data_IF_784444238897
#
_entry.id   IF_784444238897
#
_cell.length_a   1.000
_cell.length_b   1.000
_cell.length_c   1.000
_cell.angle_alpha   90.00
_cell.angle_beta   90.00
_cell.angle_gamma   90.00
#
_symmetry.space_group_name_H-M   'P 1'
#
loop_
_entity.id
_entity.type
_entity.pdbx_description
1 polymer ?
#
# COMPACT_ATOMS: atom_id res chain seq x y z
N UNK A 1 18.31 18.64 -1.65
CA UNK A 1 18.37 17.05 -1.28
C UNK A 1 17.69 16.33 -2.98
N UNK A 2 18.00 15.73 -3.60
CA UNK A 2 17.92 15.37 -4.83
C UNK A 2 17.10 14.21 -4.89
N UNK A 3 16.21 13.93 -4.68
CA UNK A 3 15.02 12.70 -4.55
C UNK A 3 14.79 12.02 -5.65
N UNK A 4 15.67 10.68 -5.91
CA UNK A 4 15.64 9.65 -7.09
C UNK A 4 14.18 9.48 -7.23
N UNK A 5 13.33 9.06 -7.92
CA UNK A 5 12.16 8.69 -7.99
C UNK A 5 12.58 7.34 -8.66
N UNK A 6 12.39 6.10 -8.70
CA UNK A 6 12.40 4.86 -9.73
C UNK A 6 11.37 4.32 -9.63
N UNK A 7 10.72 4.34 -10.90
CA UNK A 7 9.11 3.91 -11.06
C UNK A 7 9.88 2.07 -11.63
N UNK A 8 9.05 0.96 -11.29
CA UNK A 8 9.17 -0.15 -11.78
C UNK A 8 7.58 -1.02 -11.86
N UNK A 9 7.55 -1.59 -12.91
CA UNK A 9 6.97 -2.31 -13.22
C UNK A 9 6.67 -3.74 -12.14
N UNK A 10 7.75 -4.10 -11.58
CA UNK A 10 8.13 -5.49 -11.33
C UNK A 10 8.29 -4.84 -9.66
N UNK A 11 7.51 -5.57 -8.75
CA UNK A 11 7.61 -6.34 -7.23
C UNK A 11 9.49 -6.73 -7.23
N UNK A 12 10.34 -5.66 -6.43
CA UNK A 12 12.25 -5.98 -6.65
C UNK A 12 11.86 -6.36 -4.73
N UNK A 13 12.77 -7.55 -4.92
CA UNK A 13 13.16 -7.89 -3.55
C UNK A 13 13.53 -7.09 -2.36
N UNK A 14 12.62 -7.07 -1.37
CA UNK A 14 13.54 -5.87 -0.24
C UNK A 14 12.64 -6.49 0.85
N UNK A 15 13.24 -5.89 2.26
CA UNK A 15 13.05 -5.65 3.73
C UNK A 15 12.41 -4.88 4.13
N UNK A 16 11.14 -5.02 4.46
CA UNK A 16 10.33 -4.14 5.18
C UNK A 16 11.18 -2.87 6.11
N UNK A 17 12.38 -3.82 6.97
CA UNK A 17 12.88 -3.31 7.96
C UNK A 17 14.05 -2.34 7.53
N UNK A 18 14.23 -2.71 6.13
CA UNK A 18 15.68 -1.64 5.55
C UNK A 18 14.52 -0.41 4.96
N UNK A 19 13.72 -0.67 4.08
CA UNK A 19 12.74 -0.20 2.87
C UNK A 19 11.60 -0.30 3.87
N UNK A 20 11.07 0.87 4.09
CA UNK A 20 9.56 0.76 4.99
C UNK A 20 8.55 0.43 3.31
N UNK A 21 7.52 -0.13 3.64
CA UNK A 21 6.80 -0.41 2.03
C UNK A 21 5.32 0.38 2.52
N UNK A 22 5.33 0.59 1.81
CA UNK A 22 3.32 1.70 1.34
C UNK A 22 2.26 0.09 0.41
N UNK A 23 1.74 -0.24 0.27
CA UNK A 23 1.00 -0.80 -0.42
C UNK A 23 -0.75 0.18 -0.32
N UNK A 24 -0.87 0.42 -1.95
CA UNK A 24 -2.29 0.59 -2.05
C UNK A 24 -3.08 0.39 -2.77
N UNK A 25 -3.98 0.67 -2.91
CA UNK A 25 -4.79 -0.37 -3.25
C UNK A 25 -6.48 -0.24 -3.05
N UNK A 26 -7.27 -0.52 -4.35
CA UNK A 26 -8.47 -1.40 -4.01
C UNK A 26 -8.81 -1.84 -3.07
N UNK A 27 -9.66 -2.41 -2.28
CA UNK A 27 -10.66 -3.92 -1.31
C UNK A 27 -10.79 -4.65 -2.28
N UNK A 28 -11.79 -4.61 -2.77
CA UNK A 28 -11.73 -5.67 -4.12
C UNK A 28 -9.95 -6.31 -4.65
N UNK A 29 -9.35 -5.39 -4.70
CA UNK A 29 -8.17 -5.78 -5.82
C UNK A 29 -6.95 -6.38 -4.82
N UNK A 30 -7.34 -5.55 -3.56
CA UNK A 30 -6.31 -6.02 -2.61
C UNK A 30 -6.49 -6.99 -2.30
N UNK A 31 -7.89 -7.27 -2.43
CA UNK A 31 -8.12 -9.60 -1.88
C UNK A 31 -8.04 -10.00 -2.85
N UNK A 32 -7.77 -10.09 -3.99
CA UNK A 32 -7.51 -10.54 -5.41
C UNK A 32 -6.21 -10.60 -5.02
N UNK A 33 -5.11 -10.22 -4.36
CA UNK A 33 -3.68 -10.49 -5.06
C UNK A 33 -3.19 -11.73 -4.15
N UNK A 34 -2.84 -12.24 -5.06
CA UNK A 34 -1.79 -13.90 -4.35
C UNK A 34 -0.78 -13.16 -2.97
N UNK A 35 -0.58 -13.61 -2.14
CA UNK A 35 0.57 -13.55 -0.75
C UNK A 35 1.54 -13.83 -2.26
N UNK A 36 1.75 -14.71 -2.68
CA UNK A 36 3.37 -14.90 -3.48
C UNK A 36 4.15 -13.79 -4.09
N UNK A 37 3.08 -12.63 -4.37
CA UNK A 37 3.54 -11.97 -5.10
C UNK A 37 3.84 -10.88 -4.50
N UNK A 38 3.66 -10.17 -3.26
CA UNK A 38 3.91 -9.17 -2.13
C UNK A 38 5.12 -10.22 -1.38
N UNK A 39 5.02 -11.43 -0.79
CA UNK A 39 5.81 -11.95 -0.01
C UNK A 39 7.59 -11.18 -0.37
N UNK A 40 7.72 -11.23 -1.92
CA UNK A 40 8.88 -10.43 -2.33
C UNK A 40 9.61 -9.31 -1.27
N UNK A 41 8.46 -8.58 -1.25
CA UNK A 41 8.64 -7.30 -0.21
C UNK A 41 8.49 -7.07 1.24
N UNK A 42 8.02 -8.22 1.72
CA UNK A 42 7.19 -8.60 3.31
C UNK A 42 7.82 -9.62 4.06
N UNK A 43 8.22 -10.41 3.32
CA UNK A 43 8.85 -12.24 3.78
C UNK A 43 10.07 -11.19 4.64
N UNK A 44 10.93 -11.46 5.83
CA UNK A 44 9.92 -12.27 6.35
C UNK A 44 9.67 -12.17 7.75
N UNK A 45 8.60 -10.33 7.32
CA UNK A 45 8.08 -10.07 8.77
C UNK A 45 6.67 -10.01 8.95
N UNK A 46 6.10 -10.10 7.83
CA UNK A 46 4.47 -10.22 7.18
C UNK A 46 4.46 -11.60 7.14
N UNK A 47 3.58 -12.46 7.40
CA UNK A 47 2.97 -13.41 7.21
C UNK A 47 1.51 -13.24 6.17
N UNK A 48 1.46 -14.07 5.54
CA UNK A 48 -0.08 -14.22 4.98
C UNK A 48 -0.96 -14.04 5.48
N UNK A 49 -1.21 -14.92 6.85
CA UNK A 49 -2.20 -14.58 8.17
C UNK A 49 -2.39 -12.89 8.47
N UNK A 50 -1.55 -12.27 8.88
CA UNK A 50 -1.39 -10.94 8.66
C UNK A 50 -1.40 -10.24 8.15
N UNK A 51 -1.15 -10.54 6.68
CA UNK A 51 -2.02 -9.49 5.19
C UNK A 51 -3.40 -9.96 5.40
N UNK A 52 -3.87 -11.07 5.21
CA UNK A 52 -5.42 -11.48 5.17
C UNK A 52 -6.22 -10.65 6.42
N UNK A 53 -5.52 -10.79 7.35
CA UNK A 53 -6.40 -10.27 8.80
C UNK A 53 -6.23 -8.72 8.71
N UNK A 54 -5.47 -7.93 7.62
CA UNK A 54 -5.20 -6.68 7.52
C UNK A 54 -5.94 -5.72 6.17
N UNK A 55 -6.18 -7.13 5.17
CA UNK A 55 -7.11 -6.89 4.10
C UNK A 55 -8.40 -6.73 4.63
N UNK A 56 -8.74 -7.66 5.47
CA UNK A 56 -10.09 -7.43 6.09
C UNK A 56 -10.46 -6.51 7.25
N UNK A 57 -9.65 -6.14 8.18
CA UNK A 57 -9.42 -5.14 8.95
C UNK A 57 -9.93 -3.79 8.06
N UNK A 58 -9.51 -3.44 6.54
CA UNK A 58 -9.66 -2.15 6.02
C UNK A 58 -11.08 -1.75 5.69
N UNK A 59 -11.37 -0.61 6.36
CA UNK A 59 -12.78 -0.15 5.85
C UNK A 59 -12.86 0.88 5.25
N UNK A 60 -12.65 1.00 3.83
CA UNK A 60 -12.38 1.70 3.03
C UNK A 60 -14.33 2.90 2.83
N UNK A 61 -14.10 3.76 4.09
CA UNK A 61 -15.12 4.89 4.19
C UNK A 61 -14.40 6.18 4.95
N UNK A 62 -13.78 6.93 4.40
CA UNK A 62 -13.31 7.57 2.79
C UNK A 62 -11.90 6.61 2.70
N UNK A 63 -11.24 6.67 3.47
CA UNK A 63 -9.54 5.67 3.13
C UNK A 63 -8.96 5.40 4.61
N UNK A 64 -8.76 4.24 4.50
CA UNK A 64 -8.20 3.36 5.50
C UNK A 64 -6.72 3.27 5.45
N UNK A 65 -6.20 3.02 6.21
CA UNK A 65 -4.78 2.49 6.32
C UNK A 65 -4.58 1.83 7.63
N UNK A 66 -3.98 0.84 7.64
CA UNK A 66 -3.63 -0.72 8.05
C UNK A 66 -2.39 -1.12 8.31
N UNK A 67 -1.09 -0.41 9.31
CA UNK A 67 -0.07 -1.23 9.91
C UNK A 67 -0.20 -2.50 9.89
N UNK A 68 1.23 -3.35 9.06
CA UNK A 68 1.41 -4.36 9.04
C UNK A 68 2.37 -4.95 10.14
N UNK A 69 3.61 -3.65 10.06
CA UNK A 69 4.48 -4.21 10.51
C UNK A 69 5.41 -2.95 11.10
N UNK A 70 5.20 -2.25 12.47
CA UNK A 70 6.04 -0.87 12.87
C UNK A 70 5.90 0.42 12.29
N UNK A 71 4.75 0.35 11.43
CA UNK A 71 4.31 1.29 10.38
C UNK A 71 5.54 1.43 9.05
N UNK A 72 6.50 0.38 9.05
CA UNK A 72 7.21 0.06 8.09
C UNK A 72 6.58 -0.51 7.19
N UNK A 73 5.81 -1.59 7.21
CA UNK A 73 4.94 -2.09 6.14
C UNK A 73 3.50 -1.74 6.80
N UNK A 74 2.77 -0.89 5.55
CA UNK A 74 1.42 -0.39 6.10
C UNK A 74 0.82 -0.86 4.62
N UNK A 75 -0.61 -1.02 4.70
CA UNK A 75 -1.12 -1.39 3.62
C UNK A 75 -2.73 -0.44 3.65
N UNK A 76 -3.04 0.48 2.09
CA UNK A 76 -3.81 1.32 2.30
C UNK A 76 -4.59 1.38 1.11
N UNK A 77 -6.11 0.95 2.00
CA UNK A 77 -7.27 1.30 1.32
C UNK A 77 -7.34 2.37 0.11
N UNK A 78 -7.91 2.56 -1.16
CA UNK A 78 -8.39 3.44 -1.84
C UNK A 78 -10.21 3.68 -1.49
N UNK A 79 -10.77 4.58 -1.44
CA UNK A 79 -12.22 4.74 -1.50
C UNK A 79 -12.99 4.16 -2.33
N UNK A 80 -14.18 3.78 -1.88
CA UNK A 80 -14.96 2.72 -2.66
C UNK A 80 -15.07 3.99 -3.29
N UNK A 81 -16.25 4.81 -2.55
CA UNK A 81 -16.98 5.76 -3.11
C UNK A 81 -16.38 6.86 -3.76
N UNK A 82 -16.62 7.24 -5.04
CA UNK A 82 -15.90 8.55 -5.43
C UNK A 82 -17.05 9.31 -6.29
N UNK A 83 -17.32 10.99 -6.05
CA UNK A 83 -18.58 11.42 -5.71
C UNK A 83 -18.19 11.57 -8.03
N UNK A 84 -19.68 12.24 -8.25
CA UNK A 84 -19.30 12.79 -9.58
C UNK A 84 -18.30 13.37 -10.28
N UNK A 85 -18.68 14.34 -9.37
CA UNK A 85 -17.25 15.52 -9.73
C UNK A 85 -15.04 15.00 -9.21
N UNK A 86 -15.65 14.01 -8.56
CA UNK A 86 -14.14 13.51 -8.33
C UNK A 86 -13.63 12.24 -9.79
N UNK A 87 -12.26 12.31 -9.98
CA UNK A 87 -11.52 11.53 -11.19
C UNK A 87 -12.10 10.26 -10.92
N UNK A 88 -12.74 9.35 -11.75
CA UNK A 88 -12.52 7.83 -11.29
C UNK A 88 -11.44 7.11 -10.57
N UNK A 89 -10.50 7.52 -11.06
CA UNK A 89 -8.54 6.95 -10.83
C UNK A 89 -8.30 7.43 -9.36
N UNK A 90 -9.23 7.97 -8.72
CA UNK A 90 -9.32 8.45 -7.14
C UNK A 90 -7.72 9.13 -6.68
N UNK A 91 -7.14 9.45 -7.78
CA UNK A 91 -5.23 9.96 -7.77
C UNK A 91 -5.13 11.09 -6.42
N UNK A 92 -6.22 11.63 -5.81
CA UNK A 92 -6.26 12.70 -4.79
C UNK A 92 -6.20 11.87 -3.78
N UNK A 93 -6.81 10.70 -3.55
CA UNK A 93 -6.88 9.61 -2.13
C UNK A 93 -4.91 9.15 -2.48
N UNK A 94 -4.47 8.77 -3.36
CA UNK A 94 -3.00 8.36 -3.49
C UNK A 94 -2.31 9.22 -2.57
N UNK A 95 -2.24 10.28 -2.78
CA UNK A 95 -1.30 11.39 -2.82
C UNK A 95 -1.55 11.70 -1.40
N UNK A 96 -2.77 11.73 -1.13
CA UNK A 96 -3.13 12.18 0.79
C UNK A 96 -2.48 10.46 1.24
N UNK A 97 -2.83 9.72 1.02
CA UNK A 97 -2.32 7.92 1.42
C UNK A 97 -1.23 8.36 1.93
N UNK A 98 0.05 8.40 0.56
CA UNK A 98 1.36 8.64 0.78
C UNK A 98 1.54 9.99 2.02
N UNK A 99 1.19 11.28 1.36
CA UNK A 99 1.40 12.24 2.71
C UNK A 99 1.33 11.58 4.12
N UNK A 100 0.40 10.98 4.48
CA UNK A 100 -0.10 10.65 6.09
C UNK A 100 0.45 9.38 6.14
N UNK A 101 1.15 8.69 5.26
CA UNK A 101 2.05 7.25 5.41
C UNK A 101 3.38 7.30 5.61
N UNK A 102 4.04 8.75 5.17
CA UNK A 102 5.42 8.41 4.54
C UNK A 102 6.32 9.22 5.93
N UNK A 103 6.94 7.93 5.87
CA UNK A 103 7.90 7.95 7.09
C UNK A 103 9.03 9.07 7.61
N UNK A 104 8.93 9.29 5.77
CA UNK A 104 10.44 10.59 6.02
C UNK A 104 11.87 9.45 5.47
N UNK A 105 12.15 8.32 5.14
CA UNK A 105 13.33 7.36 4.73
C UNK A 105 12.92 7.18 3.43
N UNK A 106 13.58 6.73 2.85
CA UNK A 106 13.91 5.69 1.63
C UNK A 106 13.00 4.29 1.33
N UNK A 107 11.53 4.91 1.20
CA UNK A 107 10.42 4.07 1.30
C UNK A 107 10.16 3.72 -0.47
N UNK A 108 9.22 2.04 -0.35
CA UNK A 108 8.81 1.62 -1.42
C UNK A 108 7.29 1.39 -1.69
N UNK A 109 6.45 2.53 -2.18
CA UNK A 109 5.80 2.46 -2.55
C UNK A 109 4.86 1.45 -3.58
N UNK A 110 3.99 0.69 -3.32
CA UNK A 110 4.07 -0.61 -4.10
C UNK A 110 2.22 -0.07 -4.48
N UNK A 111 1.81 0.63 -5.91
CA UNK A 111 0.50 0.56 -5.93
C UNK A 111 -0.13 -0.10 -6.93
N UNK A 112 -1.19 -0.91 -6.39
CA UNK A 112 -1.86 -1.66 -7.09
C UNK A 112 -3.94 -0.78 -7.66
N UNK A 113 -3.54 -0.28 -8.75
CA UNK A 113 -5.07 -0.16 -9.24
C UNK A 113 -5.35 -1.24 -10.63
N UNK A 114 -6.17 -1.11 -11.24
CA UNK A 114 -7.05 -2.03 -12.13
C UNK A 114 -7.43 -3.39 -11.09
#
# INVERSE_FOLDING_TARGET
MTTNITFSNVLTKGDPQQTPVLIIGQLKHLSQIKYDFIKQKLEPRVSEEIFKNAVSSLHPSPTDSCSLYLNLATLAALPVKCSRHNTPSRSHAITRLIQNCSVGVDESIVVRLC
#
